data_IF_976329129424
#
_entry.id   IF_976329129424
#
_cell.length_a   1.000
_cell.length_b   1.000
_cell.length_c   1.000
_cell.angle_alpha   90.00
_cell.angle_beta   90.00
_cell.angle_gamma   90.00
#
_symmetry.space_group_name_H-M   'P 1'
#
loop_
_entity.id
_entity.type
_entity.pdbx_description
1 polymer ?
#
# COMPACT_ATOMS: atom_id res chain seq x y z
N UNK A 1 47.80 -51.80 29.31
CA UNK A 1 47.08 -52.20 29.58
C UNK A 1 46.43 -52.06 30.85
N UNK A 2 46.43 -51.22 31.91
CA UNK A 2 46.00 -50.73 33.07
C UNK A 2 44.79 -49.60 32.63
N UNK A 3 45.62 -48.79 31.87
CA UNK A 3 44.53 -47.49 31.98
C UNK A 3 43.06 -47.48 30.91
N UNK A 4 43.34 -48.69 30.01
CA UNK A 4 42.48 -48.79 29.36
C UNK A 4 41.34 -49.30 30.26
N UNK A 5 41.49 -49.98 31.12
CA UNK A 5 40.29 -50.73 32.00
C UNK A 5 39.50 -49.62 32.94
N UNK A 6 40.94 -48.98 33.31
CA UNK A 6 39.77 -47.70 33.79
C UNK A 6 39.56 -47.04 33.46
N UNK A 7 39.83 -46.41 32.07
CA UNK A 7 38.82 -45.59 31.40
C UNK A 7 37.37 -46.45 31.08
N UNK A 8 37.58 -47.82 30.66
CA UNK A 8 36.30 -48.53 30.17
C UNK A 8 35.08 -48.77 31.49
N UNK A 9 35.79 -48.60 32.67
CA UNK A 9 34.83 -48.53 33.97
C UNK A 9 34.35 -47.57 34.22
N UNK A 10 34.94 -45.97 34.00
CA UNK A 10 34.53 -44.89 34.07
C UNK A 10 33.46 -44.09 33.25
N UNK A 11 33.96 -45.13 31.69
CA UNK A 11 32.43 -44.48 30.52
C UNK A 11 31.27 -45.40 31.22
N UNK A 12 31.55 -46.33 31.28
CA UNK A 12 30.10 -47.17 32.01
C UNK A 12 29.45 -46.98 33.33
N UNK A 13 30.07 -45.78 34.36
CA UNK A 13 29.86 -45.58 35.53
C UNK A 13 29.05 -44.52 34.85
N UNK A 14 29.92 -43.72 34.34
CA UNK A 14 28.89 -42.52 33.48
C UNK A 14 27.89 -42.53 32.37
N UNK A 15 27.75 -43.84 31.96
CA UNK A 15 26.86 -43.97 31.68
C UNK A 15 25.20 -44.38 32.34
N UNK A 16 25.78 -45.15 33.22
CA UNK A 16 24.81 -45.66 34.51
C UNK A 16 24.61 -44.26 35.26
N UNK A 17 25.45 -43.17 35.29
CA UNK A 17 24.79 -42.52 36.02
C UNK A 17 23.70 -41.59 35.30
N UNK A 18 24.00 -41.46 33.89
CA UNK A 18 22.89 -41.29 33.19
C UNK A 18 21.68 -41.40 32.76
N UNK A 19 21.97 -42.46 32.98
CA UNK A 19 20.67 -43.66 32.55
C UNK A 19 19.65 -43.70 34.07
N UNK A 20 20.21 -43.52 35.25
CA UNK A 20 20.19 -43.08 36.04
C UNK A 20 19.00 -41.71 36.71
N UNK A 21 19.67 -41.23 36.03
CA UNK A 21 19.07 -39.58 35.86
C UNK A 21 17.88 -39.44 35.15
N UNK A 22 17.84 -40.43 33.92
CA UNK A 22 16.88 -40.27 32.54
C UNK A 22 15.71 -40.67 33.25
N UNK A 23 16.18 -41.65 34.30
CA UNK A 23 14.84 -42.61 35.10
C UNK A 23 13.93 -41.89 35.98
N UNK A 24 15.04 -40.97 36.84
CA UNK A 24 14.41 -40.22 37.79
C UNK A 24 13.64 -38.96 37.49
N UNK A 25 14.04 -38.31 35.67
CA UNK A 25 13.31 -37.32 35.15
C UNK A 25 11.92 -37.94 34.48
N UNK A 26 11.64 -39.26 34.37
CA UNK A 26 10.69 -39.76 33.47
C UNK A 26 9.80 -40.35 34.44
N UNK A 27 10.00 -40.93 35.68
CA UNK A 27 9.39 -42.19 36.84
C UNK A 27 9.07 -41.18 38.09
N UNK A 28 9.78 -39.96 38.21
CA UNK A 28 9.68 -39.38 39.48
C UNK A 28 11.28 -40.30 40.54
N UNK A 29 11.28 -40.14 41.74
CA UNK A 29 11.39 -40.80 42.87
C UNK A 29 10.68 -41.78 43.28
N UNK A 30 10.93 -43.10 42.39
CA UNK A 30 10.23 -44.47 42.38
C UNK A 30 11.50 -45.45 43.14
N UNK A 31 11.44 -45.76 44.13
CA UNK A 31 12.12 -46.52 44.84
C UNK A 31 13.14 -47.79 44.59
N UNK A 32 13.08 -47.61 43.27
CA UNK A 32 13.59 -49.19 42.56
C UNK A 32 15.16 -49.07 42.96
N UNK A 33 15.32 -48.96 43.83
CA UNK A 33 16.64 -49.11 43.87
C UNK A 33 17.38 -50.85 43.12
N UNK A 34 17.70 -50.63 41.42
CA UNK A 34 18.10 -51.99 41.22
C UNK A 34 19.84 -52.08 42.22
N UNK A 35 20.16 -52.63 42.28
CA UNK A 35 21.53 -53.60 43.64
C UNK A 35 22.35 -53.39 42.61
N UNK A 36 23.31 -52.18 42.40
CA UNK A 36 24.60 -52.19 41.27
C UNK A 36 25.69 -52.92 42.01
N UNK A 37 26.02 -54.08 42.00
CA UNK A 37 27.01 -54.79 42.02
C UNK A 37 28.73 -54.43 41.50
N UNK A 38 29.27 -53.33 42.01
CA UNK A 38 30.27 -52.47 41.42
C UNK A 38 31.80 -53.89 41.11
N UNK A 39 31.20 -55.26 41.54
CA UNK A 39 32.67 -56.09 40.83
C UNK A 39 32.06 -57.43 39.62
N UNK A 40 30.77 -56.78 39.00
CA UNK A 40 30.85 -57.82 37.76
C UNK A 40 31.26 -57.70 36.50
N UNK A 41 31.61 -58.19 35.31
CA UNK A 41 32.79 -58.62 33.96
C UNK A 41 32.02 -56.98 33.51
N UNK A 42 32.79 -56.35 33.08
CA UNK A 42 32.10 -55.47 31.95
C UNK A 42 30.82 -55.44 31.38
N UNK A 43 31.09 -56.57 30.06
CA UNK A 43 29.80 -57.28 29.38
C UNK A 43 28.80 -57.46 30.53
N UNK A 44 28.47 -58.39 31.63
CA UNK A 44 27.96 -58.35 32.50
C UNK A 44 27.27 -56.70 32.95
N UNK A 45 27.74 -55.81 33.07
CA UNK A 45 27.31 -54.42 33.41
C UNK A 45 26.47 -53.56 32.22
N UNK A 46 26.95 -53.85 30.71
CA UNK A 46 25.90 -53.32 29.83
C UNK A 46 24.89 -53.90 29.18
N UNK A 47 24.87 -55.70 29.51
CA UNK A 47 23.86 -56.10 29.40
C UNK A 47 23.10 -55.93 30.43
N UNK A 48 23.14 -55.41 32.00
CA UNK A 48 22.49 -54.97 32.49
C UNK A 48 21.80 -53.46 32.30
N UNK A 49 22.97 -52.74 31.85
CA UNK A 49 22.28 -51.53 31.43
C UNK A 49 21.13 -51.28 30.41
N UNK A 50 21.34 -52.19 29.07
CA UNK A 50 20.64 -52.55 28.26
C UNK A 50 18.92 -53.18 28.41
N UNK A 51 18.96 -53.78 29.45
CA UNK A 51 17.91 -54.67 30.20
C UNK A 51 17.41 -52.96 30.74
N UNK A 52 17.85 -52.25 31.28
CA UNK A 52 17.30 -51.34 32.11
C UNK A 52 16.47 -50.21 31.33
N UNK A 53 17.41 -49.97 30.33
CA UNK A 53 16.98 -49.20 28.87
C UNK A 53 15.91 -49.51 28.30
N UNK A 54 15.74 -50.90 28.08
CA UNK A 54 14.44 -51.75 27.29
C UNK A 54 13.30 -51.64 28.05
N UNK A 55 13.77 -51.59 29.58
CA UNK A 55 12.80 -51.56 30.51
C UNK A 55 12.57 -50.51 30.79
N UNK A 56 12.72 -49.21 30.75
CA UNK A 56 12.46 -47.85 30.54
C UNK A 56 11.48 -47.34 29.22
N UNK A 57 12.25 -48.10 28.36
CA UNK A 57 11.41 -48.13 26.72
C UNK A 57 9.75 -48.26 26.29
N UNK A 58 10.00 -49.59 27.42
CA UNK A 58 8.42 -50.38 27.80
C UNK A 58 7.78 -49.53 28.27
N UNK A 59 8.09 -48.77 29.59
CA UNK A 59 7.23 -48.15 30.38
C UNK A 59 7.09 -46.98 30.30
N UNK A 60 7.68 -46.16 29.57
CA UNK A 60 7.55 -45.13 29.31
C UNK A 60 7.09 -44.54 27.78
N UNK A 61 6.03 -43.91 27.21
CA UNK A 61 5.94 -43.88 25.81
C UNK A 61 6.55 -43.04 25.16
N UNK A 62 7.26 -41.62 26.13
CA UNK A 62 7.88 -40.68 25.31
C UNK A 62 9.31 -41.05 25.35
N UNK A 63 9.79 -41.93 26.05
CA UNK A 63 11.14 -42.61 25.25
C UNK A 63 11.38 -43.14 23.99
N UNK A 64 10.35 -44.22 23.80
CA UNK A 64 10.17 -45.18 22.99
C UNK A 64 9.67 -44.00 21.68
N UNK A 65 9.10 -43.06 22.01
CA UNK A 65 8.72 -42.27 20.42
C UNK A 65 10.54 -41.13 20.48
N UNK A 66 10.81 -41.22 21.19
CA UNK A 66 12.24 -40.22 21.41
C UNK A 66 13.17 -40.83 20.46
N UNK A 67 13.43 -42.70 20.57
CA UNK A 67 14.05 -43.59 20.32
C UNK A 67 13.48 -43.83 18.69
N UNK A 68 12.19 -43.98 18.40
CA UNK A 68 11.76 -44.14 17.03
C UNK A 68 12.39 -42.62 16.59
N UNK A 69 12.18 -41.42 16.78
CA UNK A 69 12.08 -40.05 16.10
C UNK A 69 13.50 -40.07 15.42
N UNK A 70 14.81 -40.45 16.76
CA UNK A 70 15.81 -40.80 16.30
C UNK A 70 16.59 -41.95 15.11
N UNK A 71 15.64 -43.18 15.32
CA UNK A 71 16.03 -43.86 14.70
C UNK A 71 15.25 -43.60 12.73
N UNK A 72 14.07 -42.79 12.71
CA UNK A 72 13.65 -42.42 11.61
C UNK A 72 14.24 -41.34 11.21
N UNK A 73 14.69 -40.00 12.40
CA UNK A 73 14.72 -38.56 11.87
C UNK A 73 16.81 -38.84 12.53
N UNK A 74 17.29 -39.15 12.24
CA UNK A 74 19.06 -38.94 12.79
C UNK A 74 19.39 -37.04 12.64
N UNK A 75 18.53 -36.76 11.57
CA UNK A 75 19.25 -35.59 11.30
C UNK A 75 19.07 -34.30 12.40
N UNK A 76 17.65 -34.86 13.06
CA UNK A 76 16.85 -33.78 13.87
C UNK A 76 17.90 -33.62 15.14
N UNK A 77 18.50 -34.88 16.04
CA UNK A 77 19.54 -34.49 16.88
C UNK A 77 21.16 -34.19 16.27
N UNK A 78 21.42 -34.32 15.18
CA UNK A 78 22.56 -33.50 14.79
C UNK A 78 21.79 -32.36 13.82
N UNK A 79 21.83 -31.73 14.43
CA UNK A 79 21.80 -29.98 13.77
C UNK A 79 23.09 -29.67 13.16
N UNK A 80 22.81 -30.11 11.47
CA UNK A 80 23.53 -29.65 10.67
C UNK A 80 24.12 -28.04 10.72
N UNK A 81 25.37 -28.06 10.17
CA UNK A 81 26.36 -26.69 10.96
C UNK A 81 25.45 -25.81 9.75
N UNK A 82 25.34 -24.73 10.65
CA UNK A 82 24.86 -23.28 10.23
C UNK A 82 25.08 -23.02 9.09
N UNK A 83 26.37 -23.18 8.54
CA UNK A 83 26.69 -23.04 6.95
C UNK A 83 26.76 -24.17 5.99
N UNK A 84 25.82 -25.14 6.36
CA UNK A 84 25.50 -25.63 5.02
C UNK A 84 23.95 -25.85 4.93
N UNK A 85 23.37 -24.81 4.10
CA UNK A 85 21.93 -24.71 3.66
C UNK A 85 21.57 -26.21 3.45
N UNK A 86 20.29 -26.42 3.91
CA UNK A 86 19.72 -27.96 3.83
C UNK A 86 19.33 -27.64 2.54
N UNK A 87 19.71 -28.08 1.73
CA UNK A 87 19.24 -28.23 0.23
C UNK A 87 19.08 -29.52 -0.40
N UNK A 88 17.69 -29.62 -0.13
CA UNK A 88 16.91 -30.96 -1.21
C UNK A 88 17.73 -31.26 -2.50
N UNK A 89 18.12 -30.43 -2.88
CA UNK A 89 18.64 -30.54 -4.55
C UNK A 89 19.94 -30.65 -5.08
N UNK A 90 20.49 -31.50 -5.67
CA UNK A 90 21.67 -31.59 -6.56
C UNK A 90 22.40 -30.44 -6.67
N UNK A 91 23.69 -29.85 -6.42
CA UNK A 91 23.84 -28.68 -6.84
C UNK A 91 24.08 -28.31 -8.22
N UNK A 92 23.71 -28.76 -9.18
CA UNK A 92 23.69 -28.66 -10.88
C UNK A 92 22.05 -28.48 -10.99
N UNK A 93 21.28 -29.10 -10.06
CA UNK A 93 19.92 -28.42 -10.45
C UNK A 93 19.63 -26.88 -9.67
N UNK A 94 20.37 -26.70 -8.80
CA UNK A 94 20.44 -25.26 -8.35
C UNK A 94 21.12 -24.18 -9.29
N UNK A 95 21.86 -24.69 -10.02
CA UNK A 95 22.85 -23.87 -11.27
C UNK A 95 21.66 -23.31 -12.26
N UNK A 96 20.95 -24.71 -12.40
CA UNK A 96 20.18 -24.71 -13.52
C UNK A 96 19.34 -23.71 -12.93
N UNK A 97 18.49 -23.93 -11.49
CA UNK A 97 16.90 -23.03 -10.92
C UNK A 97 17.60 -21.78 -11.19
N UNK A 98 18.91 -21.23 -10.59
CA UNK A 98 19.37 -20.09 -10.43
C UNK A 98 19.42 -18.97 -12.02
N UNK A 99 19.80 -20.18 -12.87
CA UNK A 99 19.98 -19.53 -14.56
C UNK A 99 18.60 -19.14 -14.87
N UNK A 100 17.60 -20.25 -14.67
CA UNK A 100 16.29 -20.03 -15.02
C UNK A 100 15.83 -19.04 -14.60
N UNK A 101 15.81 -18.16 -13.43
CA UNK A 101 15.82 -16.76 -12.88
C UNK A 101 16.48 -16.15 -12.71
N UNK A 102 17.65 -15.69 -13.60
CA UNK A 102 18.12 -14.85 -13.35
C UNK A 102 18.01 -13.44 -13.97
N UNK A 103 16.58 -13.74 -14.60
CA UNK A 103 16.53 -12.71 -15.43
C UNK A 103 15.44 -11.70 -14.29
N UNK A 104 14.80 -12.81 -13.51
CA UNK A 104 13.76 -12.23 -12.35
C UNK A 104 14.79 -11.53 -11.18
N UNK A 105 15.67 -12.11 -10.89
CA UNK A 105 16.86 -11.55 -9.68
C UNK A 105 17.19 -10.19 -10.51
N UNK A 106 17.72 -10.04 -12.10
CA UNK A 106 17.59 -8.52 -12.52
C UNK A 106 16.80 -7.84 -12.37
N UNK A 107 15.69 -8.25 -12.97
CA UNK A 107 14.45 -7.14 -12.76
C UNK A 107 13.89 -7.14 -11.41
N UNK A 108 13.51 -7.71 -10.47
CA UNK A 108 13.61 -7.37 -9.01
C UNK A 108 14.57 -5.76 -8.36
N UNK A 109 16.13 -6.13 -8.54
CA UNK A 109 16.68 -6.11 -8.24
C UNK A 109 16.60 -4.38 -9.18
N UNK A 110 16.55 -4.41 -10.25
CA UNK A 110 16.39 -2.76 -10.34
C UNK A 110 15.21 -1.85 -10.23
N UNK A 111 14.14 -3.09 -10.36
CA UNK A 111 12.61 -2.03 -9.88
C UNK A 111 13.14 -1.92 -8.28
N UNK A 112 13.54 -2.71 -7.21
CA UNK A 112 13.85 -2.43 -5.66
C UNK A 112 14.71 -0.96 -5.85
N UNK A 113 15.48 -1.33 -6.68
CA UNK A 113 16.90 0.02 -6.97
C UNK A 113 16.21 1.47 -7.12
N UNK A 114 15.02 1.16 -8.39
CA UNK A 114 14.72 2.27 -8.39
C UNK A 114 13.27 2.75 -7.65
N UNK A 115 12.97 1.77 -6.97
CA UNK A 115 11.82 2.20 -5.17
C UNK A 115 13.09 2.69 -4.54
N UNK A 116 13.92 2.22 -4.11
CA UNK A 116 15.09 3.26 -3.67
C UNK A 116 15.88 4.32 -3.79
N UNK A 117 15.48 3.99 -5.15
CA UNK A 117 16.15 6.07 -5.40
C UNK A 117 15.28 6.83 -5.91
N UNK A 118 13.78 6.58 -5.89
CA UNK A 118 12.73 6.92 -5.80
C UNK A 118 12.48 7.75 -4.12
N UNK A 119 13.50 8.04 -3.61
CA UNK A 119 13.18 8.22 -1.94
C UNK A 119 12.29 9.39 -2.16
N UNK A 120 11.90 9.98 -3.44
CA UNK A 120 10.58 11.46 -3.46
C UNK A 120 9.27 10.90 -2.78
N UNK A 121 9.21 10.07 -1.77
CA UNK A 121 7.55 10.24 -1.15
C UNK A 121 7.43 11.58 -1.44
N UNK A 122 6.76 12.27 -2.10
CA UNK A 122 6.44 13.49 -2.02
C UNK A 122 6.05 13.98 -0.73
N UNK A 123 7.44 15.15 -0.29
CA UNK A 123 7.53 15.53 0.96
C UNK A 123 5.88 16.13 1.82
N UNK A 124 5.85 15.19 2.53
CA UNK A 124 4.93 14.97 3.73
C UNK A 124 4.08 16.43 4.05
N UNK A 125 5.45 17.58 4.03
CA UNK A 125 5.03 19.09 4.34
C UNK A 125 4.21 19.71 3.25
N UNK A 126 4.69 19.46 1.94
CA UNK A 126 4.09 19.68 0.83
C UNK A 126 2.79 19.61 0.57
N UNK A 127 2.03 18.69 1.11
CA UNK A 127 0.82 17.70 1.14
C UNK A 127 0.15 18.71 2.33
N UNK A 128 0.75 18.59 3.14
CA UNK A 128 0.00 19.69 4.70
C UNK A 128 -0.25 20.92 4.09
N UNK A 129 0.41 21.25 3.68
CA UNK A 129 0.56 23.03 3.13
C UNK A 129 -0.23 23.44 2.22
N UNK A 130 -0.79 22.07 1.20
CA UNK A 130 -2.11 21.81 0.62
C UNK A 130 -3.48 21.66 1.00
N UNK A 131 -3.16 20.86 2.13
CA UNK A 131 -4.78 20.92 3.03
C UNK A 131 -4.87 21.98 4.29
N UNK A 132 -4.30 22.54 4.35
CA UNK A 132 -4.10 23.84 4.96
C UNK A 132 -4.89 25.05 4.70
N UNK A 133 -4.49 25.14 2.90
CA UNK A 133 -4.90 26.02 1.96
C UNK A 133 -6.92 26.06 1.36
N UNK A 134 -6.91 24.62 1.48
CA UNK A 134 -8.26 24.51 1.24
C UNK A 134 -9.48 25.21 1.75
N UNK A 135 -9.49 25.78 3.23
CA UNK A 135 -10.01 26.57 3.92
C UNK A 135 -10.31 28.31 3.03
N UNK A 136 -9.04 28.47 2.45
CA UNK A 136 -9.14 29.81 1.68
C UNK A 136 -9.54 29.77 0.36
N UNK A 137 -9.31 28.40 -0.11
CA UNK A 137 -9.95 28.32 -2.06
C UNK A 137 -11.88 28.17 -1.13
N UNK A 138 -12.21 27.87 -0.38
CA UNK A 138 -13.79 27.75 0.18
C UNK A 138 -14.16 29.21 0.17
N UNK A 139 -13.21 29.84 0.54
CA UNK A 139 -13.51 31.45 0.73
C UNK A 139 -13.73 31.75 -0.20
N UNK A 140 -13.08 31.96 -1.40
CA UNK A 140 -12.94 32.42 -1.93
C UNK A 140 -13.85 32.06 -3.21
N UNK A 141 -13.94 30.39 -3.41
CA UNK A 141 -14.90 30.20 -4.26
C UNK A 141 -16.62 30.62 -3.61
N UNK A 142 -16.88 30.65 -2.34
CA UNK A 142 -17.69 31.31 -2.03
C UNK A 142 -17.97 33.03 -2.10
N UNK A 143 -17.14 33.72 -2.19
CA UNK A 143 -17.31 35.18 -2.65
C UNK A 143 -17.33 34.79 -4.40
N UNK A 144 -16.29 34.48 -5.28
CA UNK A 144 -17.06 34.59 -6.40
C UNK A 144 -18.72 33.63 -6.55
N UNK A 145 -18.87 32.89 -6.02
CA UNK A 145 -20.80 32.68 -6.45
C UNK A 145 -21.60 33.53 -5.81
N UNK A 146 -20.92 34.58 -5.12
CA UNK A 146 -21.63 35.94 -4.53
C UNK A 146 -21.86 36.84 -5.86
N UNK A 147 -20.82 37.19 -5.99
CA UNK A 147 -20.25 38.00 -7.08
C UNK A 147 -20.69 37.78 -8.53
N UNK A 148 -20.53 36.31 -8.69
CA UNK A 148 -21.62 35.73 -9.75
C UNK A 148 -22.95 36.06 -9.97
N UNK A 149 -23.74 36.12 -9.18
CA UNK A 149 -25.22 36.60 -8.85
C UNK A 149 -24.76 38.01 -8.89
N UNK A 150 -24.27 39.13 -7.95
CA UNK A 150 -24.47 39.91 -8.35
C UNK A 150 -24.57 40.73 -9.46
N UNK A 151 -23.42 40.47 -10.59
CA UNK A 151 -22.95 40.49 -11.48
C UNK A 151 -24.31 40.36 -12.55
N UNK A 152 -24.94 39.15 -12.38
CA UNK A 152 -25.95 38.99 -13.02
C UNK A 152 -27.39 39.81 -12.34
N UNK A 153 -27.71 39.98 -11.81
CA UNK A 153 -28.39 40.82 -11.50
C UNK A 153 -28.13 42.10 -11.27
N UNK A 154 -26.82 43.03 -11.96
CA UNK A 154 -26.50 43.94 -12.53
C UNK A 154 -26.79 44.20 -13.80
N UNK A 155 -26.43 43.38 -14.34
CA UNK A 155 -26.54 43.03 -16.04
C UNK A 155 -27.93 42.69 -16.41
N UNK A 156 -28.99 42.30 -15.68
CA UNK A 156 -30.25 42.17 -16.10
C UNK A 156 -30.95 43.61 -15.56
N UNK A 157 -30.65 44.07 -14.61
CA UNK A 157 -31.12 45.85 -14.42
C UNK A 157 -30.18 46.53 -15.45
N UNK A 158 -28.84 46.69 -15.77
CA UNK A 158 -28.41 47.60 -17.19
C UNK A 158 -28.94 47.36 -18.35
N UNK A 159 -29.30 46.06 -19.23
CA UNK A 159 -30.41 45.85 -19.74
C UNK A 159 -31.76 46.31 -20.10
N UNK A 160 -32.70 46.24 -18.76
CA UNK A 160 -33.92 46.79 -18.88
C UNK A 160 -33.52 48.41 -18.37
N UNK A 161 -32.50 49.12 -18.69
CA UNK A 161 -32.34 50.43 -18.29
C UNK A 161 -31.89 50.99 -19.83
N UNK A 162 -30.93 50.11 -20.53
CA UNK A 162 -30.85 50.12 -21.91
C UNK A 162 -31.79 49.94 -22.86
N UNK A 163 -32.70 48.93 -22.30
CA UNK A 163 -33.71 48.61 -23.13
C UNK A 163 -34.92 49.95 -23.37
N UNK A 164 -35.19 50.34 -22.17
CA UNK A 164 -35.99 51.90 -22.28
C UNK A 164 -35.31 52.93 -22.22
N UNK A 165 -33.99 52.94 -22.67
CA UNK A 165 -33.59 53.99 -23.26
C UNK A 165 -33.67 53.89 -24.56
N UNK A 166 -33.69 53.03 -25.20
CA UNK A 166 -33.65 52.79 -26.77
C UNK A 166 -34.81 52.55 -26.91
N UNK A 167 -36.42 52.05 -26.46
CA UNK A 167 -37.90 52.43 -26.62
C UNK A 167 -38.39 53.79 -26.79
N UNK A 168 -37.67 54.66 -25.62
CA UNK A 168 -38.19 55.64 -25.23
C UNK A 168 -37.72 56.76 -25.74
N UNK A 169 -36.25 56.51 -26.47
CA UNK A 169 -35.32 57.66 -26.42
C UNK A 169 -35.15 57.74 -27.86
N UNK A 170 -35.20 56.73 -28.30
CA UNK A 170 -34.39 56.70 -29.58
C UNK A 170 -35.22 56.10 -30.64
N UNK A 171 -36.37 55.51 -30.13
CA UNK A 171 -37.47 54.37 -31.46
C UNK A 171 -38.67 56.02 -31.61
N UNK A 172 -39.03 56.22 -29.63
CA UNK A 172 -40.45 57.25 -30.14
C UNK A 172 -40.08 58.34 -30.44
N UNK A 173 -38.81 59.09 -30.27
CA UNK A 173 -37.99 60.23 -30.56
C UNK A 173 -38.13 60.13 -32.48
N UNK A 174 -37.58 58.71 -32.92
CA UNK A 174 -37.39 58.59 -34.19
C UNK A 174 -38.85 58.68 -35.21
N UNK A 175 -39.88 58.01 -34.44
CA UNK A 175 -41.23 58.06 -34.93
C UNK A 175 -41.50 59.34 -34.92
N UNK A 176 -41.68 60.25 -34.05
CA UNK A 176 -41.88 62.25 -33.61
C UNK A 176 -40.81 62.74 -34.93
N UNK A 177 -40.08 62.49 -35.07
CA UNK A 177 -39.43 63.04 -36.11
C UNK A 177 -39.51 62.30 -37.75
N UNK A 178 -39.80 61.47 -37.41
CA UNK A 178 -40.30 61.38 -38.87
C UNK A 178 -41.96 61.45 -39.61
N UNK A 179 -42.30 61.72 -38.33
CA UNK A 179 -43.83 62.60 -38.55
C UNK A 179 -43.65 63.98 -38.71
N UNK A 180 -42.72 64.30 -38.15
CA UNK A 180 -42.24 65.77 -38.27
C UNK A 180 -41.60 65.81 -39.94
N UNK A 181 -40.73 64.84 -40.40
CA UNK A 181 -40.28 65.27 -41.98
C UNK A 181 -41.19 64.76 -42.60
N UNK A 182 -42.50 63.89 -42.16
CA UNK A 182 -43.39 63.74 -43.21
C UNK A 182 -44.65 65.48 -43.14
N UNK A 183 -44.83 66.00 -42.32
CA UNK A 183 -45.68 66.97 -42.15
C UNK A 183 -44.64 68.15 -42.89
N UNK A 184 -43.41 68.21 -42.95
CA UNK A 184 -42.32 69.00 -43.72
C UNK A 184 -42.23 69.13 -45.08
N UNK A 185 -42.51 68.01 -45.31
CA UNK A 185 -42.79 67.61 -47.08
C UNK A 185 -43.89 68.12 -47.63
N UNK A 186 -45.05 67.66 -46.47
CA UNK A 186 -46.69 68.25 -47.23
C UNK A 186 -46.34 69.61 -47.40
N UNK A 187 -46.06 70.64 -46.38
CA UNK A 187 -45.78 71.81 -46.44
C UNK A 187 -44.87 71.98 -47.52
N UNK A 188 -43.83 71.66 -47.95
CA UNK A 188 -42.63 71.93 -49.06
C UNK A 188 -43.55 71.91 -50.13
N UNK A 189 -44.32 70.76 -50.40
CA UNK A 189 -45.23 70.16 -51.28
C UNK A 189 -45.95 71.55 -51.70
N UNK A 190 -46.67 72.01 -50.64
CA UNK A 190 -47.52 72.79 -51.20
C UNK A 190 -47.25 74.14 -51.03
N UNK A 191 -46.19 74.57 -50.94
CA UNK A 191 -45.21 75.93 -51.00
C UNK A 191 -44.71 75.57 -52.82
N UNK A 192 -43.99 74.58 -53.19
CA UNK A 192 -43.89 74.85 -53.96
C UNK A 192 -45.06 74.57 -55.53
N UNK A 193 -45.91 74.14 -54.67
CA UNK A 193 -46.94 74.38 -55.76
C UNK A 193 -47.39 75.75 -56.06
N UNK A 194 -47.72 76.52 -54.64
CA UNK A 194 -48.21 78.11 -54.65
C UNK A 194 -47.29 78.81 -55.32
N UNK A 195 -45.93 78.40 -55.53
CA UNK A 195 -44.78 79.24 -55.81
C UNK A 195 -44.94 79.08 -57.25
N UNK A 196 -45.65 77.83 -58.03
CA UNK A 196 -45.25 77.88 -59.43
C UNK A 196 -46.74 78.29 -59.59
N UNK A 197 -47.92 78.25 -59.51
CA UNK A 197 -48.92 78.84 -59.23
C UNK A 197 -48.77 80.56 -59.67
N UNK A 198 -47.45 81.02 -58.70
CA UNK A 198 -47.68 82.42 -58.70
C UNK A 198 -46.83 82.74 -60.05
N UNK A 199 -45.79 81.94 -60.56
CA UNK A 199 -45.08 82.08 -61.59
C UNK A 199 -45.63 82.25 -62.82
N UNK A 200 -46.38 81.58 -63.09
CA UNK A 200 -47.42 81.72 -64.17
C UNK A 200 -48.43 81.85 -64.31
N UNK A 201 -48.87 82.89 -62.97
CA UNK A 201 -49.81 84.22 -63.03
C UNK A 201 -48.73 85.09 -63.70
N UNK A 202 -47.60 85.37 -62.77
CA UNK A 202 -46.44 86.36 -63.52
C UNK A 202 -45.90 86.12 -64.96
N UNK A 203 -46.08 85.01 -65.53
CA UNK A 203 -45.69 84.59 -66.80
C UNK A 203 -47.15 85.06 -67.87
N UNK A 204 -48.08 85.47 -67.07
CA UNK A 204 -49.22 85.68 -67.89
C UNK A 204 -49.53 86.85 -68.04
N UNK A 205 -48.99 87.93 -67.21
CA UNK A 205 -49.33 89.43 -67.59
C UNK A 205 -47.92 90.18 -67.82
#
# INVERSE_FOLDING_TARGET
MAVTRDTAVDTLQMLHERLARIDFAVNGDDIAQEDHKPNASAKARLASLERTLNTLAASSLGVSDVLQLHNSHPELFHPADPKDVPTTLPPASLAQLILAHDHLYRTTSTQLSTLNNNKEVPDASALTKLISLQPRIDKIEARQAQQANEFAELRTRSAKIVERWYENGVLDMGERWAGWEEKLKDCEILVRRKEAAKKREEEML
#
